data_IF_824579320236
#
_entry.id   IF_824579320236
#
_cell.length_a   1.000
_cell.length_b   1.000
_cell.length_c   1.000
_cell.angle_alpha   90.00
_cell.angle_beta   90.00
_cell.angle_gamma   90.00
#
_symmetry.space_group_name_H-M   'P 1'
#
loop_
_entity.id
_entity.type
_entity.pdbx_description
1 polymer ?
#
# COMPACT_ATOMS: atom_id res chain seq x y z
N UNK A 1 6.92 3.63 -17.32
CA UNK A 1 7.60 3.03 -16.27
C UNK A 1 8.79 1.55 -16.84
N UNK A 2 10.04 2.04 -16.90
CA UNK A 2 10.57 0.83 -17.88
C UNK A 2 10.70 -0.35 -17.09
N UNK A 3 10.78 -1.07 -15.59
CA UNK A 3 10.70 -1.64 -14.55
C UNK A 3 9.15 -2.79 -14.77
N UNK A 4 8.59 -2.12 -15.79
CA UNK A 4 6.68 -2.92 -15.53
C UNK A 4 6.60 -2.81 -17.23
N UNK A 5 6.13 -4.10 -17.79
CA UNK A 5 5.59 -4.20 -18.70
C UNK A 5 4.16 -4.13 -19.20
N UNK A 6 3.62 -4.02 -18.23
CA UNK A 6 1.71 -3.97 -18.69
C UNK A 6 1.22 -4.38 -17.07
N UNK A 7 -0.02 -4.81 -17.65
CA UNK A 7 -1.16 -5.25 -16.68
C UNK A 7 -1.61 -6.61 -16.95
N UNK A 8 -1.85 -7.82 -15.77
CA UNK A 8 -2.44 -9.15 -16.68
C UNK A 8 -3.24 -9.68 -15.64
N UNK A 9 -4.92 -9.59 -15.84
CA UNK A 9 -6.09 -10.39 -15.41
C UNK A 9 -5.11 -11.78 -14.73
N UNK A 10 -5.63 -11.74 -13.17
CA UNK A 10 -5.56 -12.97 -12.70
C UNK A 10 -6.86 -13.85 -12.97
N UNK A 11 -7.78 -13.65 -13.81
CA UNK A 11 -8.84 -14.64 -14.28
C UNK A 11 -8.55 -15.14 -15.54
N UNK A 12 -8.44 -13.85 -16.29
CA UNK A 12 -8.76 -14.34 -18.21
C UNK A 12 -7.51 -14.22 -18.50
N UNK A 13 -6.40 -13.75 -18.24
CA UNK A 13 -4.89 -13.83 -18.81
C UNK A 13 -4.85 -12.36 -20.11
N UNK A 14 -6.02 -11.41 -19.88
CA UNK A 14 -5.92 -10.56 -20.87
C UNK A 14 -4.80 -9.96 -20.25
N UNK A 15 -3.77 -8.98 -21.18
CA UNK A 15 -3.05 -8.13 -20.74
C UNK A 15 -3.55 -6.66 -21.11
N UNK A 16 -2.75 -5.80 -20.90
CA UNK A 16 -3.26 -4.27 -20.71
C UNK A 16 -1.78 -3.12 -21.06
N UNK A 17 -1.68 -2.24 -21.31
CA UNK A 17 -0.67 -1.08 -21.27
C UNK A 17 -1.17 -0.84 -19.47
N UNK A 18 0.18 -0.23 -19.19
CA UNK A 18 0.58 0.27 -17.74
C UNK A 18 -0.63 1.04 -17.34
N UNK A 19 -0.94 2.26 -18.10
CA UNK A 19 -2.10 2.96 -18.29
C UNK A 19 -3.37 2.59 -18.63
N UNK A 20 -3.58 1.19 -19.53
CA UNK A 20 -4.90 1.41 -20.42
C UNK A 20 -5.96 1.18 -19.15
N UNK A 21 -6.14 0.61 -18.25
CA UNK A 21 -6.92 0.30 -17.04
C UNK A 21 -6.22 0.60 -15.73
N UNK A 22 -7.42 1.05 -14.84
CA UNK A 22 -6.54 2.05 -13.55
C UNK A 22 -7.07 1.29 -12.73
N UNK A 23 -7.85 0.44 -12.25
CA UNK A 23 -8.19 -0.49 -11.21
C UNK A 23 -8.36 -2.44 -11.48
N UNK A 24 -9.58 -1.86 -12.03
CA UNK A 24 -9.99 -4.14 -12.57
C UNK A 24 -10.03 -3.83 -14.71
N UNK A 25 -9.82 -5.24 -14.59
CA UNK A 25 -9.99 -5.92 -15.73
C UNK A 25 -10.78 -5.66 -16.30
N UNK A 26 -10.92 -5.07 -17.59
CA UNK A 26 -12.35 -4.30 -18.49
C UNK A 26 -13.36 -5.30 -18.86
N UNK A 27 -12.87 -6.56 -19.07
CA UNK A 27 -13.82 -7.63 -19.61
C UNK A 27 -14.30 -8.66 -18.50
N UNK A 28 -14.00 -8.67 -17.48
CA UNK A 28 -14.51 -9.42 -16.21
C UNK A 28 -14.68 -8.99 -15.16
N UNK A 29 -13.80 -7.86 -14.58
CA UNK A 29 -13.97 -6.94 -13.56
C UNK A 29 -13.03 -8.03 -12.61
N UNK A 30 -11.92 -8.59 -13.04
CA UNK A 30 -10.63 -9.51 -11.65
C UNK A 30 -9.60 -7.99 -11.73
N UNK A 31 -9.50 -8.19 -10.40
CA UNK A 31 -8.14 -7.85 -9.97
C UNK A 31 -7.12 -8.29 -11.11
N UNK A 32 -5.94 -6.85 -11.21
CA UNK A 32 -5.22 -7.25 -12.59
C UNK A 32 -3.59 -7.67 -11.84
N UNK A 33 -2.51 -8.06 -12.10
CA UNK A 33 -1.02 -8.34 -11.60
C UNK A 33 -0.38 -7.49 -12.44
N UNK A 34 0.92 -7.18 -12.21
CA UNK A 34 1.93 -6.10 -12.53
C UNK A 34 2.48 -7.22 -13.03
N UNK A 35 3.14 -6.83 -14.17
CA UNK A 35 4.25 -7.75 -15.47
C UNK A 35 5.22 -7.28 -15.40
N UNK A 36 6.44 -7.28 -14.21
CA UNK A 36 7.46 -6.80 -14.40
C UNK A 36 8.30 -6.94 -15.58
N UNK A 37 9.65 -6.02 -15.82
CA UNK A 37 10.72 -6.44 -16.67
C UNK A 37 11.98 -6.43 -16.03
N UNK A 38 11.62 -8.27 -15.52
CA UNK A 38 13.19 -8.40 -14.70
C UNK A 38 14.27 -8.52 -15.07
N UNK A 39 14.28 -8.55 -16.78
CA UNK A 39 15.41 -8.29 -17.71
C UNK A 39 16.24 -6.60 -17.32
N UNK A 40 15.13 -5.61 -17.12
CA UNK A 40 15.75 -4.58 -16.92
C UNK A 40 15.83 -4.37 -15.16
N UNK A 41 15.40 -4.54 -14.79
CA UNK A 41 15.29 -4.49 -12.88
C UNK A 41 16.42 -5.16 -12.24
N UNK A 42 17.01 -6.09 -12.91
CA UNK A 42 18.26 -7.08 -12.35
C UNK A 42 19.29 -5.71 -13.03
N UNK A 43 19.72 -5.64 -13.63
CA UNK A 43 20.77 -4.43 -13.85
C UNK A 43 21.07 -3.40 -12.81
N UNK A 44 20.27 -2.73 -12.18
CA UNK A 44 20.38 -2.06 -11.13
C UNK A 44 20.06 -2.70 -9.76
N UNK A 45 19.02 -3.62 -9.50
CA UNK A 45 18.57 -4.02 -8.48
C UNK A 45 19.43 -5.79 -8.29
N UNK A 46 20.65 -5.58 -7.55
CA UNK A 46 21.17 -6.94 -6.81
C UNK A 46 21.18 -6.78 -5.65
N UNK A 47 21.99 -8.27 -4.78
CA UNK A 47 22.08 -8.52 -3.30
C UNK A 47 22.99 -7.20 -3.22
N UNK A 48 24.34 -7.11 -3.99
CA UNK A 48 25.16 -5.93 -3.32
C UNK A 48 24.63 -4.75 -3.14
N UNK A 49 23.78 -4.20 -4.36
CA UNK A 49 22.86 -3.05 -4.38
C UNK A 49 22.64 -2.90 -3.33
N UNK A 50 21.63 -3.87 -2.45
CA UNK A 50 20.23 -3.72 -1.34
C UNK A 50 21.35 -3.90 -0.64
N UNK A 51 22.59 -4.71 -0.28
CA UNK A 51 22.85 -4.88 1.17
C UNK A 51 23.97 -3.44 1.12
N UNK A 52 24.04 -2.64 0.51
CA UNK A 52 24.68 -1.25 0.65
C UNK A 52 23.96 -0.31 0.72
N UNK A 53 22.64 -0.64 0.55
CA UNK A 53 21.52 0.42 0.47
C UNK A 53 21.26 1.04 1.57
N UNK A 54 21.42 2.10 1.85
CA UNK A 54 21.10 2.57 3.41
C UNK A 54 19.81 3.39 3.73
N UNK A 55 18.49 3.37 2.47
CA UNK A 55 17.50 3.31 3.29
C UNK A 55 16.69 2.34 3.87
N UNK A 56 16.45 2.95 5.08
CA UNK A 56 15.53 1.89 5.85
C UNK A 56 14.01 1.85 6.54
N UNK A 57 13.79 1.76 4.95
CA UNK A 57 11.77 1.44 4.62
C UNK A 57 11.53 0.80 3.72
N UNK A 58 10.48 0.52 3.10
CA UNK A 58 9.97 0.19 1.75
C UNK A 58 10.74 0.27 0.63
N UNK A 59 10.86 2.01 0.42
CA UNK A 59 11.30 2.73 -0.37
C UNK A 59 13.26 1.87 -1.26
N UNK A 60 13.49 1.17 -0.04
CA UNK A 60 14.86 0.01 -0.66
C UNK A 60 14.44 -0.80 -1.70
N UNK A 61 13.19 -0.91 -1.58
CA UNK A 61 12.44 -1.57 -2.63
C UNK A 61 11.97 -1.38 -4.23
N UNK A 62 12.51 0.05 -4.35
CA UNK A 62 11.48 0.68 -5.35
C UNK A 62 12.03 -0.03 -6.66
N UNK A 63 12.78 -0.42 -6.97
CA UNK A 63 13.14 -1.11 -8.09
C UNK A 63 12.20 -1.82 -8.38
N UNK A 64 11.42 -2.62 -7.56
CA UNK A 64 10.22 -3.83 -7.44
C UNK A 64 8.90 -3.12 -6.86
N UNK A 65 8.74 -1.42 -6.92
CA UNK A 65 7.42 -0.99 -6.67
C UNK A 65 6.92 -0.16 -7.92
N UNK A 66 5.95 -0.69 -8.38
CA UNK A 66 5.06 -0.04 -9.27
C UNK A 66 4.59 1.63 -8.85
N UNK A 67 6.33 2.14 -8.75
CA UNK A 67 5.89 3.73 -8.82
C UNK A 67 6.80 4.53 -9.46
N UNK A 68 6.96 5.51 -9.64
CA UNK A 68 8.08 6.90 -10.65
C UNK A 68 8.80 7.60 -10.13
N UNK A 69 7.79 8.18 -9.13
CA UNK A 69 8.55 9.71 -8.81
C UNK A 69 8.39 9.03 -6.92
N UNK A 70 9.74 9.67 -6.75
CA UNK A 70 10.54 9.31 -5.40
C UNK A 70 9.72 10.60 -4.30
N UNK A 71 9.47 12.04 -5.09
CA UNK A 71 9.18 12.62 -4.25
C UNK A 71 7.78 12.92 -3.72
N UNK A 72 7.20 11.73 -4.60
CA UNK A 72 5.95 12.10 -3.90
C UNK A 72 5.30 10.52 -2.78
N UNK A 73 6.64 10.35 -1.76
CA UNK A 73 6.70 9.54 -1.15
C UNK A 73 6.29 9.99 0.49
N UNK A 74 5.24 9.47 1.00
CA UNK A 74 5.05 10.26 2.68
C UNK A 74 6.06 10.14 3.33
N UNK A 75 6.32 11.23 4.15
CA UNK A 75 7.65 11.65 5.06
C UNK A 75 7.27 10.74 6.19
N UNK A 76 6.92 8.94 6.04
CA UNK A 76 6.97 8.51 7.36
C UNK A 76 8.21 7.16 6.93
N UNK A 77 8.55 6.80 8.33
CA UNK A 77 9.11 5.48 7.96
C UNK A 77 8.49 4.37 7.92
N UNK A 78 8.20 3.79 6.80
CA UNK A 78 7.40 2.73 6.51
C UNK A 78 7.97 1.67 6.16
N UNK A 79 7.68 0.14 6.87
CA UNK A 79 8.71 -0.64 6.85
C UNK A 79 9.83 -0.56 7.62
N UNK A 80 10.83 -1.73 7.20
CA UNK A 80 12.43 -1.32 8.02
C UNK A 80 11.80 -1.70 9.87
N UNK A 81 10.86 -2.49 10.16
CA UNK A 81 10.38 -2.58 11.36
C UNK A 81 11.15 -3.82 12.07
N UNK A 82 11.22 -3.89 13.32
CA UNK A 82 12.03 -4.73 14.27
C UNK A 82 12.03 -6.56 13.70
N UNK A 83 12.30 -7.29 13.64
CA UNK A 83 12.61 -8.82 13.95
C UNK A 83 13.31 -9.04 14.74
N UNK A 84 12.71 -9.98 15.66
CA UNK A 84 12.84 -9.80 17.34
C UNK A 84 12.90 -12.03 16.94
N UNK A 85 13.89 -12.60 18.03
CA UNK A 85 14.14 -14.01 17.73
C UNK A 85 13.85 -14.14 19.25
N UNK A 86 12.47 -14.94 18.88
CA UNK A 86 11.51 -15.44 19.94
C UNK A 86 11.88 -16.67 20.92
N UNK A 87 13.00 -16.95 21.40
CA UNK A 87 14.18 -17.89 22.12
C UNK A 87 13.53 -18.47 22.62
N UNK A 88 12.70 -18.12 23.77
CA UNK A 88 11.56 -18.86 24.36
C UNK A 88 10.05 -19.26 23.65
N UNK A 89 9.69 -19.03 23.11
CA UNK A 89 8.92 -19.57 22.02
C UNK A 89 8.97 -20.93 21.24
N UNK A 90 10.40 -20.77 20.47
CA UNK A 90 10.66 -21.66 20.00
C UNK A 90 12.10 -21.46 19.46
N UNK A 91 12.74 -22.99 18.97
CA UNK A 91 14.26 -22.76 18.03
C UNK A 91 13.86 -22.11 16.05
N UNK A 92 14.64 -21.05 16.40
CA UNK A 92 14.80 -20.59 15.03
C UNK A 92 13.19 -19.60 14.41
N UNK A 93 12.55 -19.07 16.00
CA UNK A 93 11.24 -18.48 15.38
C UNK A 93 11.37 -17.06 15.51
N UNK A 94 10.77 -16.48 14.76
CA UNK A 94 11.17 -15.21 14.54
C UNK A 94 9.85 -14.28 14.36
N UNK A 95 9.72 -12.91 15.05
CA UNK A 95 8.45 -12.36 15.19
C UNK A 95 9.16 -10.94 14.00
N UNK A 96 8.12 -10.70 13.40
CA UNK A 96 8.14 -9.51 12.21
C UNK A 96 7.38 -8.62 12.97
N UNK A 97 7.76 -7.40 13.10
CA UNK A 97 6.56 -6.63 14.50
C UNK A 97 6.13 -5.31 13.28
N UNK A 98 5.65 -5.74 12.51
CA UNK A 98 4.81 -4.79 11.85
C UNK A 98 4.06 -3.61 12.40
N UNK A 99 3.32 -3.50 13.62
CA UNK A 99 2.72 -2.94 14.57
C UNK A 99 3.54 -1.50 14.73
N UNK A 100 5.14 -1.49 14.59
CA UNK A 100 5.60 -0.50 14.77
C UNK A 100 5.27 0.26 13.50
N UNK A 101 4.60 0.37 12.37
CA UNK A 101 4.41 1.12 11.32
C UNK A 101 3.88 2.18 12.36
N UNK A 102 3.45 3.18 11.15
CA UNK A 102 2.91 4.92 11.93
C UNK A 102 1.42 5.01 11.91
N UNK A 103 0.81 3.75 11.43
CA UNK A 103 -0.59 3.30 11.37
C UNK A 103 -0.99 2.15 12.46
N UNK A 104 0.00 1.41 13.14
CA UNK A 104 0.14 0.12 13.92
C UNK A 104 0.10 -0.46 13.19
N UNK A 105 0.02 -0.55 11.54
CA UNK A 105 -0.12 -2.01 11.09
C UNK A 105 0.42 -2.23 9.79
N UNK A 106 0.98 -3.27 9.35
CA UNK A 106 1.50 -3.79 7.89
C UNK A 106 0.80 -3.11 7.02
N UNK A 107 -0.25 -3.08 6.79
CA UNK A 107 -1.57 -2.56 5.65
C UNK A 107 -0.29 -0.96 5.33
N UNK A 108 0.38 -0.22 6.05
CA UNK A 108 0.95 1.15 6.02
C UNK A 108 1.72 0.53 4.52
N UNK A 109 2.39 -0.82 4.12
CA UNK A 109 3.21 -0.63 3.16
C UNK A 109 2.42 -0.81 1.36
N UNK A 110 1.26 -1.14 1.65
CA UNK A 110 0.82 -0.96 0.83
C UNK A 110 -0.11 -0.09 0.10
N UNK A 111 -0.49 0.87 1.34
CA UNK A 111 -1.15 2.08 1.33
C UNK A 111 -0.42 3.22 0.79
N UNK A 112 1.07 2.96 1.08
CA UNK A 112 2.21 3.61 1.03
C UNK A 112 2.65 3.55 -1.20
N UNK A 113 2.45 2.47 -0.97
CA UNK A 113 2.54 2.46 -2.76
C UNK A 113 1.64 2.90 -3.57
N UNK A 114 0.13 2.56 -3.08
CA UNK A 114 -1.10 3.08 -3.32
C UNK A 114 -1.05 4.77 -3.39
N UNK A 115 -0.63 5.39 -2.30
CA UNK A 115 -0.58 7.05 -2.69
C UNK A 115 0.29 7.28 -3.45
N UNK A 116 1.24 7.63 -3.19
CA UNK A 116 2.37 7.28 -4.49
C UNK A 116 1.82 7.36 -5.73
N UNK A 117 0.93 6.56 -6.07
CA UNK A 117 0.26 6.32 -7.30
C UNK A 117 -0.46 6.79 -7.58
N UNK A 118 -1.59 7.44 -6.45
CA UNK A 118 -2.66 8.04 -6.85
C UNK A 118 -1.98 9.89 -7.00
N UNK A 119 -1.27 9.68 -6.30
CA UNK A 119 -0.88 10.90 -6.33
C UNK A 119 0.23 11.33 -8.02
N UNK A 120 0.81 10.29 -8.47
CA UNK A 120 0.77 10.38 -9.90
C UNK A 120 0.42 10.20 -10.90
N UNK A 121 -1.24 9.94 -10.33
CA UNK A 121 -2.70 9.81 -11.28
C UNK A 121 -3.17 10.91 -11.54
N UNK A 122 -2.33 12.33 -10.47
CA UNK A 122 -3.55 13.66 -10.16
C UNK A 122 -4.23 13.26 -9.50
N UNK A 123 -4.59 12.68 -8.53
CA UNK A 123 -6.24 12.29 -7.67
C UNK A 123 -5.62 13.51 -6.60
N UNK A 124 -6.73 14.00 -6.42
CA UNK A 124 -7.33 15.09 -5.18
C UNK A 124 -7.60 14.47 -4.59
N UNK A 125 -8.21 13.22 -4.02
CA UNK A 125 -8.48 12.54 -2.50
C UNK A 125 -8.44 11.29 -2.86
N UNK A 126 -8.55 10.56 -1.98
CA UNK A 126 -8.31 9.28 -1.83
C UNK A 126 -9.27 8.83 -0.77
N UNK A 127 -10.48 7.45 -1.24
CA UNK A 127 -11.27 6.68 -0.79
C UNK A 127 -10.93 4.99 -0.67
N UNK A 128 -12.00 4.39 0.24
CA UNK A 128 -12.15 3.32 0.57
C UNK A 128 -12.99 3.12 1.39
N UNK A 129 -13.44 1.68 1.44
CA UNK A 129 -14.66 0.92 2.30
C UNK A 129 -13.58 -0.06 3.29
N UNK A 130 -13.69 0.78 4.27
CA UNK A 130 -13.11 -0.30 5.36
C UNK A 130 -12.93 0.45 7.12
N UNK A 131 -13.93 -0.63 8.04
CA UNK A 131 -13.67 -0.13 8.98
C UNK A 131 -12.19 -0.85 9.70
N UNK A 132 -11.27 -1.46 8.92
CA UNK A 132 -9.97 -1.76 9.58
C UNK A 132 -9.09 -1.43 9.46
N UNK A 133 -7.88 -2.07 9.53
CA UNK A 133 -6.21 -1.88 9.43
C UNK A 133 -6.40 -0.08 7.94
N UNK A 134 -6.65 -0.74 7.03
CA UNK A 134 -6.65 -0.49 5.89
C UNK A 134 -7.31 0.86 5.27
N UNK A 135 -8.19 1.06 6.17
CA UNK A 135 -8.73 2.16 6.16
C UNK A 135 -8.30 3.34 7.06
N UNK A 136 -7.46 3.14 8.29
CA UNK A 136 -6.68 3.72 9.43
C UNK A 136 -5.32 4.16 8.62
N UNK A 137 -4.93 2.98 8.05
CA UNK A 137 -3.68 3.03 6.83
C UNK A 137 -3.42 4.24 6.00
N UNK A 138 -5.01 3.84 4.81
CA UNK A 138 -5.02 5.44 3.69
C UNK A 138 -5.09 6.43 4.11
N UNK A 139 -5.71 6.63 5.95
CA UNK A 139 -6.51 7.98 6.40
C UNK A 139 -4.97 8.44 6.91
N UNK A 140 -4.17 7.38 8.06
CA UNK A 140 -2.47 8.26 8.21
C UNK A 140 -1.61 8.43 7.30
N UNK A 141 -2.00 7.77 6.37
CA UNK A 141 -0.61 8.15 5.08
C UNK A 141 -1.17 9.31 4.60
N UNK A 142 -2.43 9.66 3.96
CA UNK A 142 -3.34 10.97 3.21
C UNK A 142 -2.78 12.03 4.24
N UNK A 143 -3.19 12.01 6.00
CA UNK A 143 -2.71 13.11 6.25
C UNK A 143 -1.55 13.58 5.88
N UNK A 144 -0.70 12.44 6.11
CA UNK A 144 1.14 12.99 6.27
C UNK A 144 1.38 13.36 4.75
N UNK A 145 0.53 13.83 3.53
CA UNK A 145 0.54 14.17 2.67
C UNK A 145 -0.45 15.64 2.17
N UNK A 146 -1.02 15.63 3.27
CA UNK A 146 -2.29 16.69 3.20
C UNK A 146 -3.04 16.04 2.04
N UNK A 147 -3.35 14.60 1.49
CA UNK A 147 -4.45 14.50 0.66
C UNK A 147 -5.53 14.30 1.27
N UNK A 148 -6.77 14.48 1.02
CA UNK A 148 -8.13 14.19 1.47
C UNK A 148 -8.97 12.92 1.39
N UNK A 149 -8.95 12.15 2.50
CA UNK A 149 -9.23 10.32 2.61
C UNK A 149 -10.60 10.64 3.19
N UNK A 150 -11.83 10.46 2.25
CA UNK A 150 -12.92 9.73 2.62
C UNK A 150 -13.18 8.40 2.54
N UNK A 151 -13.43 8.16 3.78
CA UNK A 151 -13.65 6.42 4.24
C UNK A 151 -14.97 5.46 4.78
N UNK A 152 -15.24 5.21 3.90
CA UNK A 152 -17.04 4.35 3.99
C UNK A 152 -17.01 3.42 4.98
N UNK A 153 -17.47 3.43 6.29
CA UNK A 153 -17.68 2.34 6.77
C UNK A 153 -19.16 1.99 7.45
N UNK A 154 -19.53 0.56 7.45
CA UNK A 154 -20.67 -0.05 8.01
C UNK A 154 -21.28 1.10 8.75
N UNK A 155 -22.31 1.57 9.26
CA UNK A 155 -23.13 2.06 10.65
C UNK A 155 -22.71 1.71 12.05
N UNK A 156 -22.50 0.26 12.10
CA UNK A 156 -22.73 -0.84 13.36
C UNK A 156 -21.04 -0.96 13.40
N UNK A 157 -19.95 -0.04 12.31
CA UNK A 157 -18.72 -0.03 13.17
C UNK A 157 -18.27 0.07 14.61
N UNK A 158 -17.49 -0.47 15.01
CA UNK A 158 -16.67 -0.07 16.24
C UNK A 158 -16.10 1.06 16.47
N UNK A 159 -16.25 1.95 17.57
CA UNK A 159 -16.25 3.39 17.64
C UNK A 159 -14.68 3.00 17.86
N UNK A 160 -14.15 1.90 18.07
CA UNK A 160 -12.53 2.73 18.60
C UNK A 160 -11.87 2.60 16.96
N UNK A 161 -12.48 2.07 16.23
CA UNK A 161 -12.28 1.77 14.91
C UNK A 161 -12.25 3.07 14.22
N UNK A 162 -13.28 3.77 14.36
CA UNK A 162 -13.97 4.50 13.55
C UNK A 162 -12.63 6.00 14.05
N UNK A 163 -12.29 5.80 15.73
CA UNK A 163 -11.61 6.78 16.47
C UNK A 163 -10.03 7.12 15.50
N UNK A 164 -9.67 6.17 15.45
CA UNK A 164 -8.16 5.84 14.14
C UNK A 164 -8.51 6.97 12.70
N UNK A 165 -9.24 6.38 12.48
CA UNK A 165 -9.62 7.05 11.18
C UNK A 165 -9.96 8.77 10.99
N UNK A 166 -10.37 9.34 12.17
CA UNK A 166 -10.91 10.63 12.63
C UNK A 166 -9.93 11.55 12.94
N UNK A 167 -9.06 10.76 13.98
CA UNK A 167 -7.44 11.52 14.62
C UNK A 167 -6.65 11.96 13.45
N UNK A 168 -7.25 10.86 12.11
CA UNK A 168 -6.22 11.26 11.11
C UNK A 168 -6.91 12.36 9.90
N UNK A 169 -7.64 12.51 10.32
CA UNK A 169 -8.72 13.81 9.89
C UNK A 169 -9.56 13.28 8.22
N UNK A 170 -9.76 12.04 8.23
CA UNK A 170 -10.12 11.60 7.60
C UNK A 170 -11.71 11.99 7.50
N UNK A 171 -12.10 12.10 6.13
CA UNK A 171 -14.05 12.03 6.39
C UNK A 171 -14.44 10.34 6.39
N UNK A 172 -15.32 10.83 7.38
CA UNK A 172 -15.84 9.22 7.47
C UNK A 172 -17.13 9.09 7.46
N UNK A 173 -17.95 8.55 6.55
CA UNK A 173 -19.19 8.04 5.88
C UNK A 173 -19.89 7.10 6.44
N UNK A 174 -20.76 7.16 7.51
CA UNK A 174 -21.51 5.64 7.81
C UNK A 174 -22.47 5.18 7.03
N UNK A 175 -22.35 4.59 6.45
CA UNK A 175 -23.12 3.43 5.46
C UNK A 175 -24.33 2.30 6.13
N UNK A 176 -25.34 2.67 5.48
CA UNK A 176 -26.72 1.60 6.20
C UNK A 176 -26.30 0.74 5.26
N UNK A 177 -25.69 -0.22 5.78
CA UNK A 177 -25.13 -1.51 5.50
C UNK A 177 -24.50 -2.59 5.91
N UNK A 178 -24.06 -4.15 5.47
CA UNK A 178 -22.38 -4.39 6.11
C UNK A 178 -21.22 -3.85 4.61
N UNK A 179 -20.26 -4.41 5.26
CA UNK A 179 -19.33 -4.48 4.52
C UNK A 179 -18.98 -4.72 2.69
N UNK A 180 -20.32 -5.05 2.74
CA UNK A 180 -20.28 -5.91 0.89
C UNK A 180 -21.31 -4.56 0.52
N UNK A 181 -22.07 -4.19 0.92
CA UNK A 181 -22.74 -3.30 0.54
C UNK A 181 -22.69 -1.72 0.24
#
# INVERSE_FOLDING_TARGET
>A
MRKIKGLKCLRCGREYGQEEVNYNCSACSENLDIVYNYEEIRKTFTKESLSQNKEYSIWRYEPLLPIQDLSKIPPLQIGWTPLYEAKNLGKNLFLKDDGKNPSASFKDRASAVAIVRAQELGAKIVTGASTGNAGSSMACLAASLRIPAIIFVPQKAPKAKITQLLIFGAKVIMVKGTYDN
#
